data_IF_232650065778
#
_entry.id   IF_232650065778
#
_cell.length_a   1.000
_cell.length_b   1.000
_cell.length_c   1.000
_cell.angle_alpha   90.00
_cell.angle_beta   90.00
_cell.angle_gamma   90.00
#
_symmetry.space_group_name_H-M   'P 1'
#
loop_
_entity.id
_entity.type
_entity.pdbx_description
1 polymer ?
#
# COMPACT_ATOMS: atom_id res chain seq x y z
N UNK A 1 -2.43 12.35 18.93
CA UNK A 1 -2.90 13.20 16.84
C UNK A 1 -2.49 12.40 16.19
N UNK A 2 -3.23 11.89 14.97
CA UNK A 2 -3.10 10.94 14.20
C UNK A 2 -1.89 11.52 12.66
N UNK A 3 -1.44 10.87 12.20
CA UNK A 3 -0.49 10.83 11.01
C UNK A 3 -1.81 10.73 10.08
N UNK A 4 -1.44 12.05 9.08
CA UNK A 4 -2.59 12.15 8.27
C UNK A 4 -2.91 11.07 6.90
N UNK A 5 -3.28 9.73 7.26
CA UNK A 5 -3.75 8.49 6.35
C UNK A 5 -4.71 9.03 5.39
N UNK A 6 -5.39 10.17 5.04
CA UNK A 6 -6.37 10.80 4.08
C UNK A 6 -5.45 10.19 3.35
N UNK A 7 -4.59 10.79 2.79
CA UNK A 7 -3.80 10.98 1.72
C UNK A 7 -3.35 9.41 1.32
N UNK A 8 -3.14 8.77 2.17
CA UNK A 8 -2.77 7.34 1.44
C UNK A 8 -4.57 6.84 1.09
N UNK A 9 -5.46 6.74 2.17
CA UNK A 9 -6.62 5.94 1.54
C UNK A 9 -6.91 6.81 0.08
N UNK A 10 -6.99 8.14 -0.11
CA UNK A 10 -7.37 8.09 -1.46
C UNK A 10 -6.66 8.13 -2.55
N UNK A 11 -4.67 7.59 -2.45
CA UNK A 11 -3.98 7.22 -3.14
C UNK A 11 -4.43 5.66 -3.84
N UNK A 12 -4.76 4.86 -2.29
CA UNK A 12 -5.26 3.53 -2.57
C UNK A 12 -6.00 3.49 -3.35
N UNK A 13 -7.14 4.36 -3.09
CA UNK A 13 -8.79 4.47 -3.90
C UNK A 13 -8.12 4.95 -5.59
N UNK A 14 -7.90 5.98 -5.38
CA UNK A 14 -7.62 6.18 -6.95
C UNK A 14 -7.09 5.14 -8.12
N UNK A 15 -8.46 5.62 -9.56
CA UNK A 15 -8.59 4.95 -10.79
C UNK A 15 -7.25 4.75 -11.30
N UNK A 16 -6.24 5.53 -10.96
CA UNK A 16 -4.87 4.86 -11.51
C UNK A 16 -4.01 4.05 -10.97
N UNK A 17 -4.64 3.52 -9.67
CA UNK A 17 -3.78 2.26 -9.18
C UNK A 17 -4.46 0.88 -10.34
N UNK A 18 -3.25 -0.24 -10.16
CA UNK A 18 -3.35 -1.49 -10.57
C UNK A 18 -4.94 -1.96 -10.27
N UNK A 19 -6.14 -2.31 -11.18
CA UNK A 19 -7.15 -3.47 -10.68
C UNK A 19 -6.38 -4.57 -9.64
N UNK A 20 -6.95 -4.84 -8.33
CA UNK A 20 -6.82 -5.34 -7.60
C UNK A 20 -5.55 -5.17 -6.35
N UNK A 21 -5.78 -3.40 -6.76
CA UNK A 21 -5.08 -2.88 -5.61
C UNK A 21 -6.01 -3.27 -3.92
N UNK A 22 -5.03 -3.18 -2.94
CA UNK A 22 -5.57 -3.53 -1.54
C UNK A 22 -5.96 -2.09 -1.29
N UNK A 23 -7.16 -1.76 -0.84
CA UNK A 23 -7.86 -0.45 0.04
C UNK A 23 -7.06 -0.32 1.37
N UNK A 24 -7.36 1.07 1.79
CA UNK A 24 -6.99 1.03 3.07
C UNK A 24 -6.89 -0.31 4.19
N UNK A 25 -8.42 -0.67 4.23
CA UNK A 25 -8.66 -1.92 5.58
C UNK A 25 -7.53 -2.59 4.81
N UNK A 26 -7.85 -2.91 3.63
CA UNK A 26 -7.23 -4.47 3.55
C UNK A 26 -5.93 -4.52 3.31
N UNK A 27 -5.09 -3.24 3.58
CA UNK A 27 -3.64 -3.17 3.43
C UNK A 27 -3.55 -3.11 5.37
N UNK A 28 -4.33 -2.68 5.95
CA UNK A 28 -4.18 -2.58 6.91
C UNK A 28 -4.18 -4.23 7.91
N UNK A 29 -5.46 -5.29 7.44
CA UNK A 29 -5.13 -6.50 7.46
C UNK A 29 -4.24 -6.87 7.19
N UNK A 30 -4.00 -7.05 6.00
CA UNK A 30 -2.04 -7.41 5.40
C UNK A 30 -1.36 -6.93 6.02
N UNK A 31 -0.60 -5.75 6.59
CA UNK A 31 0.17 -5.95 7.14
C UNK A 31 0.52 -6.39 8.62
N UNK A 32 -1.00 -6.16 9.24
CA UNK A 32 -0.91 -6.96 10.33
C UNK A 32 -0.74 -8.61 10.69
N UNK A 33 -0.91 -9.20 9.38
CA UNK A 33 -1.02 -10.68 8.77
C UNK A 33 0.41 -11.04 8.91
N UNK A 34 0.93 -9.87 8.13
CA UNK A 34 2.72 -10.02 7.81
C UNK A 34 3.30 -10.04 9.70
N UNK A 35 3.05 -8.82 9.82
CA UNK A 35 3.76 -8.63 11.10
C UNK A 35 3.36 -9.52 12.51
N UNK A 36 2.04 -10.32 12.05
CA UNK A 36 2.51 -11.37 13.02
C UNK A 36 2.86 -12.48 13.10
N UNK A 37 3.15 -12.91 11.52
CA UNK A 37 4.33 -14.03 11.14
C UNK A 37 4.92 -14.54 11.83
N UNK A 38 5.22 -15.97 12.25
CA UNK A 38 6.59 -15.81 13.44
C UNK A 38 7.75 -16.02 12.50
N UNK A 39 7.36 -16.05 11.18
CA UNK A 39 8.79 -15.77 10.31
C UNK A 39 8.52 -14.67 9.56
N UNK A 40 10.08 -14.23 9.40
CA UNK A 40 10.29 -12.90 8.71
C UNK A 40 10.31 -13.06 7.41
N UNK A 41 9.11 -11.85 6.98
CA UNK A 41 8.84 -11.94 5.51
C UNK A 41 9.25 -11.07 4.60
N UNK A 42 10.16 -11.07 3.83
CA UNK A 42 10.98 -9.97 3.12
C UNK A 42 10.07 -8.76 2.62
N UNK A 43 10.25 -7.29 2.71
CA UNK A 43 9.60 -6.44 1.76
C UNK A 43 9.42 -7.40 -0.03
N UNK A 44 10.29 -7.63 -0.12
CA UNK A 44 9.98 -8.22 -1.66
C UNK A 44 8.99 -9.09 -2.03
N UNK A 45 8.36 -9.42 -1.42
CA UNK A 45 7.69 -10.94 -0.98
C UNK A 45 6.21 -10.59 -1.08
N UNK A 46 5.79 -9.51 0.24
CA UNK A 46 4.82 -9.20 0.27
C UNK A 46 4.43 -7.23 -0.35
N UNK A 47 5.34 -6.54 -0.71
CA UNK A 47 4.69 -5.41 -1.24
C UNK A 47 4.14 -5.22 -2.75
N UNK A 48 4.81 -6.21 -3.53
CA UNK A 48 4.31 -6.26 -4.84
C UNK A 48 2.87 -6.63 -4.86
N UNK A 49 2.33 -7.44 -4.05
CA UNK A 49 1.20 -7.97 -3.65
C UNK A 49 -0.02 -6.62 -3.32
N UNK A 50 0.22 -5.65 -2.74
CA UNK A 50 -0.28 -4.75 -2.25
C UNK A 50 -1.12 -3.95 -3.93
N UNK A 51 0.04 -3.85 -4.89
CA UNK A 51 -0.54 -3.31 -6.50
C UNK A 51 -1.23 -4.72 -7.28
N UNK A 52 -1.54 -5.89 -6.57
CA UNK A 52 -1.60 -6.80 -7.44
C UNK A 52 -0.22 -6.94 -7.93
N UNK A 53 0.63 -7.61 -7.75
CA UNK A 53 2.22 -7.76 -8.65
C UNK A 53 2.35 -6.90 -9.35
N UNK A 54 1.69 -5.73 -9.29
CA UNK A 54 2.13 -4.10 -10.96
C UNK A 54 2.55 -3.41 -9.88
N UNK A 55 3.52 -2.33 -10.79
CA UNK A 55 3.92 -1.17 -10.36
C UNK A 55 2.60 -0.07 -9.79
N UNK A 56 2.73 0.26 -8.60
CA UNK A 56 2.19 0.93 -7.85
C UNK A 56 1.45 2.46 -9.30
N UNK A 57 1.85 2.66 -10.04
CA UNK A 57 1.54 3.80 -10.59
C UNK A 57 0.98 4.76 -10.43
N UNK A 58 2.57 5.33 -9.89
CA UNK A 58 3.15 6.98 -9.18
C UNK A 58 2.25 7.76 -10.41
N UNK A 59 2.06 9.06 -10.45
CA UNK A 59 1.88 9.69 -11.42
C UNK A 59 3.22 10.61 -11.72
N UNK A 60 3.87 11.00 -10.30
CA UNK A 60 5.02 12.04 -10.06
C UNK A 60 5.58 11.24 -9.01
N UNK A 61 7.35 11.68 -9.16
CA UNK A 61 8.38 11.45 -8.07
C UNK A 61 7.77 12.69 -6.54
N UNK A 62 7.32 13.60 -6.78
CA UNK A 62 6.27 14.47 -6.05
C UNK A 62 4.95 13.89 -5.05
N UNK A 63 3.90 12.96 -6.00
CA UNK A 63 3.25 12.50 -5.35
C UNK A 63 3.79 10.90 -4.50
N UNK A 64 4.72 10.81 -5.56
CA UNK A 64 5.28 9.52 -4.17
C UNK A 64 6.23 9.86 -3.18
N UNK A 65 6.85 11.01 -2.88
CA UNK A 65 6.95 11.83 -1.54
C UNK A 65 5.94 11.70 -0.90
N UNK A 66 4.96 12.75 -1.33
CA UNK A 66 3.92 13.33 -0.53
C UNK A 66 3.20 11.43 0.26
N UNK A 67 3.04 10.73 -0.07
CA UNK A 67 2.43 9.38 0.90
C UNK A 67 3.54 8.98 1.51
N UNK A 68 3.22 9.40 2.70
CA UNK A 68 4.21 8.82 3.64
C UNK A 68 3.77 8.15 4.94
#
# INVERSE_FOLDING_TARGET
MSADYTQLIQFLASAERPKGTLNYHQLQGFIFAITCSPEMIVPSDWMPLIFNERAANYGSEEEAESII
#
